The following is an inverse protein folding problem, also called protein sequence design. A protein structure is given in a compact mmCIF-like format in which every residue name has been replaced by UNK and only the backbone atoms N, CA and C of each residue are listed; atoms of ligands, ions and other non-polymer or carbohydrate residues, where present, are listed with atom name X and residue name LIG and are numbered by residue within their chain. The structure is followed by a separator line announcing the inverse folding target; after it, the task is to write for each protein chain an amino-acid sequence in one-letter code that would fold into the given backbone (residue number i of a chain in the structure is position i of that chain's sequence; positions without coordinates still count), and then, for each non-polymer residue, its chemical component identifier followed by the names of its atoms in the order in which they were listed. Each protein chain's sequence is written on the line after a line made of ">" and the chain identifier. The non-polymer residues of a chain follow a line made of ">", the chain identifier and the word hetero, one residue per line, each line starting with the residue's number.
data_IF_776413624244
#
_entry.id   IF_776413624244
#
_cell.length_a   1.000
_cell.length_b   1.000
_cell.length_c   1.000
_cell.angle_alpha   90.00
_cell.angle_beta   90.00
_cell.angle_gamma   90.00
#
_symmetry.space_group_name_H-M   'P 1'
#
loop_
_entity.id
_entity.type
_entity.pdbx_description
1 polymer ?
#
# COMPACT_ATOMS: atom_id res chain seq x y z
N UNK A 1 -0.11 -2.34 -16.81
CA UNK A 1 0.95 -1.22 -17.03
C UNK A 1 1.34 -1.05 -15.02
N UNK A 2 2.47 -1.02 -15.13
CA UNK A 2 3.19 -1.30 -13.96
C UNK A 2 3.93 0.36 -13.84
N UNK A 3 3.37 1.25 -12.63
CA UNK A 3 3.47 2.67 -11.85
C UNK A 3 4.08 2.86 -10.80
N UNK A 4 4.97 3.57 -10.63
CA UNK A 4 5.72 3.08 -9.30
C UNK A 4 5.29 4.60 -8.14
N UNK A 5 5.02 4.13 -7.19
CA UNK A 5 4.70 5.40 -6.04
C UNK A 5 6.39 5.84 -5.21
N UNK A 6 6.47 6.74 -5.35
CA UNK A 6 7.75 7.80 -4.83
C UNK A 6 7.80 7.98 -3.02
N UNK A 7 8.25 7.48 -1.90
CA UNK A 7 7.80 7.87 -0.89
C UNK A 7 10.00 8.52 -0.80
N UNK A 8 10.26 9.41 0.44
CA UNK A 8 11.67 9.15 0.86
C UNK A 8 11.88 8.32 1.50
N UNK A 9 12.46 7.34 0.10
CA UNK A 9 13.31 5.88 0.87
C UNK A 9 14.66 5.66 0.86
N UNK A 10 15.01 7.11 0.65
CA UNK A 10 16.75 6.91 1.04
C UNK A 10 17.31 6.28 2.03
N UNK A 11 16.79 6.06 3.62
CA UNK A 11 17.20 5.38 4.49
C UNK A 11 16.55 4.00 4.38
N UNK A 12 15.86 3.61 3.59
CA UNK A 12 15.46 1.85 3.24
C UNK A 12 16.16 1.55 2.01
N UNK A 13 16.52 2.31 1.35
CA UNK A 13 17.93 1.99 0.25
C UNK A 13 18.80 1.67 0.29
N UNK A 14 19.23 2.60 1.57
CA UNK A 14 20.85 2.89 1.91
C UNK A 14 21.16 1.57 3.11
N UNK A 15 19.95 1.24 3.69
CA UNK A 15 19.86 0.15 4.44
C UNK A 15 20.21 -1.08 4.10
N UNK A 16 19.25 -1.53 2.79
CA UNK A 16 19.25 -2.49 2.02
C UNK A 16 20.33 -3.12 1.31
N UNK A 17 21.00 -1.88 0.18
CA UNK A 17 22.49 -1.67 -0.04
C UNK A 17 23.49 -2.53 0.78
N UNK A 18 23.04 -2.25 2.32
CA UNK A 18 24.84 -2.05 3.07
C UNK A 18 24.14 -4.11 3.57
N UNK A 19 23.46 -4.43 3.56
CA UNK A 19 23.08 -5.62 3.65
C UNK A 19 22.61 -6.95 2.60
N UNK A 20 22.98 -5.89 1.48
CA UNK A 20 23.28 -6.81 -0.21
C UNK A 20 24.81 -7.26 -0.30
N UNK A 21 25.75 -6.34 0.21
CA UNK A 21 26.97 -6.28 0.32
C UNK A 21 27.50 -7.53 1.28
N UNK A 22 26.39 -7.93 2.23
CA UNK A 22 27.35 -9.43 2.94
C UNK A 22 26.60 -10.53 2.33
N UNK A 23 26.42 -10.66 1.19
CA UNK A 23 26.45 -11.82 0.27
C UNK A 23 25.43 -12.93 1.08
N UNK A 24 24.47 -12.64 1.72
CA UNK A 24 23.43 -13.52 2.28
C UNK A 24 22.42 -13.22 1.39
N UNK A 25 21.45 -14.49 1.75
CA UNK A 25 20.56 -14.68 1.02
C UNK A 25 19.01 -13.93 2.14
N UNK A 26 18.76 -12.17 1.10
CA UNK A 26 18.06 -11.73 1.93
C UNK A 26 16.05 -11.74 1.39
N UNK A 27 15.58 -12.88 0.75
CA UNK A 27 14.66 -13.27 1.09
C UNK A 27 13.49 -13.10 2.20
N UNK A 28 14.10 -14.22 3.29
CA UNK A 28 13.34 -13.41 4.43
C UNK A 28 13.27 -11.52 4.79
N UNK A 29 14.29 -11.19 4.50
CA UNK A 29 13.66 -9.76 4.91
C UNK A 29 13.68 -8.67 3.83
N UNK A 30 13.08 -9.13 2.86
CA UNK A 30 12.24 -9.15 1.49
C UNK A 30 10.37 -9.29 2.12
N UNK A 31 10.44 -10.38 2.18
CA UNK A 31 9.36 -11.09 2.95
C UNK A 31 8.30 -10.05 3.89
N UNK A 32 9.29 -10.16 5.03
CA UNK A 32 9.03 -8.97 6.33
C UNK A 32 8.92 -7.54 5.28
N UNK A 33 9.40 -7.12 4.88
CA UNK A 33 8.84 -5.34 4.06
C UNK A 33 7.38 -6.24 3.33
N UNK A 34 7.58 -6.75 2.31
CA UNK A 34 6.42 -7.49 2.07
C UNK A 34 5.16 -7.34 3.09
N UNK A 35 5.70 -7.90 3.75
CA UNK A 35 4.38 -8.21 5.28
C UNK A 35 3.81 -6.77 5.37
N UNK A 36 5.00 -5.44 6.10
CA UNK A 36 4.52 -4.58 6.85
C UNK A 36 3.81 -3.89 5.70
N UNK A 37 4.47 -3.72 3.93
CA UNK A 37 3.40 -3.08 3.23
C UNK A 37 1.97 -3.56 3.17
N UNK A 38 1.84 -4.97 2.94
CA UNK A 38 0.53 -5.53 3.47
C UNK A 38 -0.39 -4.72 4.77
N UNK A 39 0.13 -4.54 5.51
CA UNK A 39 -0.38 -4.32 6.67
C UNK A 39 -0.79 -2.80 7.30
N UNK A 40 0.09 -1.96 6.13
CA UNK A 40 -0.34 -0.94 6.07
C UNK A 40 -1.36 -0.13 5.66
N UNK A 41 -1.81 -1.16 4.13
CA UNK A 41 -2.63 -0.68 3.51
C UNK A 41 -3.88 -1.76 3.60
N UNK A 42 -3.76 -2.80 4.52
CA UNK A 42 -5.09 -2.93 5.45
C UNK A 42 -5.05 -2.43 6.41
N UNK A 43 -4.53 -1.64 6.87
CA UNK A 43 -5.14 -0.29 8.02
C UNK A 43 -5.36 0.89 7.45
N UNK A 44 -5.11 1.34 6.34
CA UNK A 44 -5.63 2.20 5.72
C UNK A 44 -7.16 1.65 5.47
N UNK A 45 -6.88 0.65 4.51
CA UNK A 45 -8.77 0.19 4.47
C UNK A 45 -9.46 0.50 5.90
N UNK A 46 -8.99 -0.11 6.54
CA UNK A 46 -9.87 -0.25 8.03
C UNK A 46 -10.00 1.32 8.43
N UNK A 47 -9.03 2.31 8.44
CA UNK A 47 -9.44 3.57 8.83
C UNK A 47 -9.91 4.48 7.76
N UNK A 48 -10.23 4.08 6.53
CA UNK A 48 -10.55 4.99 5.54
C UNK A 48 -8.97 6.16 5.51
N UNK A 49 -8.11 5.92 5.60
CA UNK A 49 -7.30 7.20 5.81
C UNK A 49 -5.82 6.64 5.14
N UNK A 50 -5.21 8.01 4.26
CA UNK A 50 -3.84 7.82 3.46
C UNK A 50 -3.02 7.77 4.41
N UNK A 51 -2.22 6.38 4.38
CA UNK A 51 -1.00 5.98 5.22
C UNK A 51 -0.11 6.76 5.17
N UNK A 52 0.12 7.61 4.02
CA UNK A 52 1.58 8.44 4.27
C UNK A 52 1.47 9.85 4.84
N UNK A 53 0.23 10.23 4.55
CA UNK A 53 -0.07 11.64 5.10
C UNK A 53 -0.91 11.44 6.65
N UNK A 54 -1.25 10.22 7.10
CA UNK A 54 -2.87 10.12 7.98
C UNK A 54 -4.29 10.91 7.71
N UNK A 55 -4.37 11.13 6.56
CA UNK A 55 -5.64 11.78 5.97
C UNK A 55 -6.89 11.45 5.85
N UNK A 56 -7.79 11.09 6.45
CA UNK A 56 -9.26 10.68 5.93
C UNK A 56 -8.90 10.75 4.77
N UNK A 57 -9.96 9.89 3.88
CA UNK A 57 -10.47 9.66 2.58
C UNK A 57 -11.39 10.62 2.46
N UNK A 58 -11.70 11.69 1.32
CA UNK A 58 -12.96 12.07 0.80
C UNK A 58 -14.68 10.97 1.10
N UNK A 59 -15.26 11.56 1.69
CA UNK A 59 -16.59 11.03 2.21
C UNK A 59 -17.08 10.82 1.12
N UNK A 60 -17.79 9.67 0.94
CA UNK A 60 -18.82 9.67 -0.36
C UNK A 60 -20.16 10.69 -0.16
N UNK A 61 -20.83 10.66 -1.64
CA UNK A 61 -21.88 11.80 -1.35
C UNK A 61 -23.25 11.22 -0.81
N UNK A 62 -24.03 11.64 -0.30
CA UNK A 62 -25.13 10.84 0.28
C UNK A 62 -25.73 10.56 -0.76
N UNK A 63 -26.02 10.93 -1.56
CA UNK A 63 -26.82 9.81 -2.59
C UNK A 63 -26.31 8.89 -3.32
N UNK A 64 -25.03 8.69 -3.27
CA UNK A 64 -24.08 7.31 -3.57
C UNK A 64 -24.18 6.75 -2.23
N UNK A 65 -23.76 7.12 -1.03
CA UNK A 65 -24.45 6.05 0.21
C UNK A 65 -25.76 5.64 0.35
N UNK A 66 -26.52 6.55 -0.34
CA UNK A 66 -27.96 5.86 -0.20
C UNK A 66 -27.87 4.86 -1.37
N UNK A 67 -27.63 4.82 -2.44
CA UNK A 67 -27.67 3.66 -3.42
C UNK A 67 -27.31 2.78 -3.28
N UNK A 68 -25.78 2.91 -2.36
CA UNK A 68 -25.27 1.30 -1.79
C UNK A 68 -25.75 0.92 -0.78
N UNK A 69 -26.37 1.37 -0.14
CA UNK A 69 -27.34 1.32 1.15
C UNK A 69 -28.41 0.36 0.30
N UNK A 70 -29.62 0.76 -0.36
CA UNK A 70 -30.31 0.11 -1.19
C UNK A 70 -29.92 -1.23 -1.77
N UNK A 71 -28.63 -1.10 -2.13
CA UNK A 71 -28.12 -2.52 -2.24
C UNK A 71 -27.32 -3.68 -1.51
N UNK A 72 -27.77 -3.23 -0.43
CA UNK A 72 -26.98 -4.32 0.66
C UNK A 72 -25.67 -4.13 0.96
N UNK A 73 -25.09 -2.72 0.53
CA UNK A 73 -23.48 -2.44 0.83
C UNK A 73 -23.32 -1.83 2.03
N UNK A 74 -23.31 -2.41 3.15
CA UNK A 74 -23.37 -1.12 4.19
C UNK A 74 -21.50 -1.31 4.74
N UNK A 75 -20.61 -2.26 3.80
CA UNK A 75 -19.26 -2.13 4.86
C UNK A 75 -18.57 -0.70 4.46
N UNK A 76 -17.21 -0.76 4.85
CA UNK A 76 -16.55 0.46 4.90
C UNK A 76 -16.10 0.56 3.46
N UNK A 77 -15.96 2.16 2.80
CA UNK A 77 -15.51 2.19 1.82
C UNK A 77 -14.50 1.44 0.90
N UNK A 78 -14.50 0.99 -0.02
CA UNK A 78 -13.91 0.49 -0.47
C UNK A 78 -13.80 -1.00 -0.89
N UNK A 79 -14.39 -1.49 0.66
CA UNK A 79 -14.31 -3.24 1.33
C UNK A 79 -15.87 -3.61 1.23
N UNK A 80 -16.81 -2.90 0.19
CA UNK A 80 -18.26 -3.48 0.17
C UNK A 80 -18.51 -5.00 -0.18
N UNK A 81 -17.44 -5.32 -0.98
CA UNK A 81 -17.91 -6.32 -2.28
C UNK A 81 -16.96 -7.55 -1.99
N UNK A 82 -17.66 -8.43 -2.03
CA UNK A 82 -16.76 -9.86 -2.29
C UNK A 82 -15.64 -9.73 -3.46
N UNK A 83 -14.65 -10.03 -2.96
CA UNK A 83 -13.56 -9.69 -4.12
C UNK A 83 -13.07 -8.00 -4.27
N UNK A 84 -13.86 -7.59 -3.57
CA UNK A 84 -13.80 -5.85 -3.67
C UNK A 84 -11.92 -5.43 -3.87
N UNK A 85 -11.68 -4.62 -3.51
CA UNK A 85 -10.54 -3.58 -3.41
C UNK A 85 -9.70 -4.13 -2.62
N UNK A 86 -9.81 -3.72 -1.52
CA UNK A 86 -9.26 -4.18 -0.18
C UNK A 86 -8.40 -5.64 -0.40
N UNK A 87 -9.70 -6.62 -0.84
CA UNK A 87 -9.50 -8.46 -0.94
C UNK A 87 -8.67 -8.48 -2.21
N UNK A 88 -8.78 -7.80 -3.07
CA UNK A 88 -7.76 -8.11 -4.47
C UNK A 88 -6.34 -7.74 -3.98
N UNK A 89 -5.40 -6.68 -3.20
CA UNK A 89 -4.13 -6.72 -3.04
C UNK A 89 -3.50 -8.31 -2.52
N UNK A 90 -2.23 -7.94 -3.14
CA UNK A 90 -0.95 -9.13 -2.92
C UNK A 90 0.12 -8.31 -2.98
N UNK A 91 0.71 -9.48 -2.15
CA UNK A 91 2.38 -8.70 -2.12
C UNK A 91 3.09 -9.57 -2.79
N UNK A 92 4.58 -9.56 -2.97
CA UNK A 92 5.16 -9.90 -4.25
C UNK A 92 6.53 -9.68 -3.33
N UNK A 93 7.42 -10.45 -3.40
CA UNK A 93 8.88 -10.50 -3.06
C UNK A 93 10.08 -11.48 -3.59
N UNK A 94 10.69 -11.02 -4.14
CA UNK A 94 12.27 -11.61 -4.11
C UNK A 94 13.16 -11.22 -3.05
N UNK A 95 15.01 -11.68 -3.51
CA UNK A 95 16.06 -11.44 -2.84
C UNK A 95 15.82 -9.50 -2.83
N UNK A 96 15.45 -9.51 -3.71
CA UNK A 96 16.28 -7.63 -3.90
C UNK A 96 15.12 -6.94 -3.90
N UNK A 97 13.65 -7.68 -4.32
CA UNK A 97 12.63 -6.62 -3.75
C UNK A 97 11.30 -6.90 -3.40
N UNK A 98 10.70 -6.08 -2.45
CA UNK A 98 8.82 -6.40 -1.90
C UNK A 98 8.54 -5.12 -2.21
N UNK A 99 7.07 -5.90 -3.28
CA UNK A 99 6.31 -5.12 -3.71
C UNK A 99 4.81 -5.22 -2.84
N UNK A 100 3.57 -4.45 -2.96
CA UNK A 100 1.99 -4.64 -2.88
C UNK A 100 1.43 -3.95 -4.01
N UNK A 101 0.47 -4.77 -4.80
CA UNK A 101 -0.26 -4.66 -6.02
C UNK A 101 -1.71 -5.06 -5.82
N UNK A 102 -2.55 -4.92 -6.57
CA UNK A 102 -3.54 -5.44 -6.74
C UNK A 102 -4.43 -5.93 -8.35
N UNK A 103 -5.26 -6.83 -8.71
CA UNK A 103 -5.56 -7.19 -9.73
C UNK A 103 -6.80 -6.77 -10.21
N UNK A 104 -7.20 -5.32 -9.39
CA UNK A 104 -8.50 -4.61 -9.88
C UNK A 104 -8.10 -3.74 -10.67
N UNK A 105 -8.26 -3.43 -12.19
CA UNK A 105 -7.90 -2.32 -12.83
C UNK A 105 -8.58 -0.74 -12.40
N UNK A 106 -9.47 -0.84 -11.69
CA UNK A 106 -9.72 0.45 -11.09
C UNK A 106 -9.22 0.89 -9.56
N UNK A 107 -8.09 -0.10 -9.26
CA UNK A 107 -7.45 0.05 -8.42
C UNK A 107 -6.64 1.70 -8.16
N UNK A 108 -6.01 1.53 -9.50
CA UNK A 108 -4.73 2.64 -9.58
C UNK A 108 -5.99 4.00 -9.70
N UNK A 109 -7.51 4.12 -10.09
CA UNK A 109 -8.13 5.29 -10.01
C UNK A 109 -8.26 5.94 -8.50
N UNK A 110 -8.42 4.93 -7.80
CA UNK A 110 -8.35 5.19 -6.30
C UNK A 110 -7.19 5.48 -5.53
N UNK A 111 -6.36 4.57 -6.04
CA UNK A 111 -4.78 5.18 -5.63
C UNK A 111 -4.76 6.68 -6.04
N UNK A 112 -4.91 7.18 -7.33
CA UNK A 112 -4.03 8.23 -7.52
C UNK A 112 -5.54 9.70 -7.68
N UNK A 113 -6.34 8.83 -7.67
CA UNK A 113 -7.48 9.58 -8.39
C UNK A 113 -7.85 9.96 -9.95
N UNK A 114 -8.93 10.53 -10.52
CA UNK A 114 -8.87 10.78 -11.87
C UNK A 114 -8.06 11.33 -12.59
N UNK A 115 -7.72 11.29 -13.64
CA UNK A 115 -7.11 12.03 -14.59
C UNK A 115 -8.00 12.48 -15.65
N UNK A 116 -7.26 14.00 -16.11
CA UNK A 116 -8.13 14.90 -16.86
C UNK A 116 -8.66 14.52 -18.44
N UNK A 117 -8.35 13.71 -18.51
CA UNK A 117 -8.46 12.44 -19.99
C UNK A 117 -9.44 11.76 -19.95
N UNK A 118 -9.58 11.10 -18.53
CA UNK A 118 -10.76 10.40 -18.74
C UNK A 118 -12.08 11.00 -18.99
N UNK A 119 -13.25 9.65 -18.97
CA UNK A 119 -14.69 10.31 -19.01
C UNK A 119 -14.85 11.17 -17.81
N UNK A 120 -15.83 11.98 -17.69
CA UNK A 120 -16.37 12.57 -16.88
C UNK A 120 -16.70 12.34 -15.39
N UNK A 121 -17.39 11.11 -15.67
CA UNK A 121 -17.20 10.81 -14.51
C UNK A 121 -16.49 9.58 -13.34
N UNK A 122 -15.46 8.96 -14.34
CA UNK A 122 -14.13 8.43 -13.30
C UNK A 122 -13.31 9.90 -13.07
N UNK A 123 -12.60 10.56 -14.12
CA UNK A 123 -12.19 12.48 -14.16
C UNK A 123 -11.97 12.80 -12.94
N UNK A 124 -13.56 12.25 -12.10
CA UNK A 124 -14.18 13.41 -10.84
C UNK A 124 -13.73 12.58 -9.68
N UNK A 125 -13.07 11.26 -9.61
CA UNK A 125 -12.83 10.40 -8.63
C UNK A 125 -12.12 10.93 -7.81
N UNK A 126 -11.96 11.14 -6.68
CA UNK A 126 -10.75 11.81 -5.46
C UNK A 126 -9.83 10.06 -5.44
N UNK A 127 -8.79 10.82 -5.35
CA UNK A 127 -7.59 9.60 -4.73
C UNK A 127 -8.33 9.79 -2.97
N UNK A 128 -7.93 8.44 -2.88
CA UNK A 128 -8.17 7.51 -1.10
C UNK A 128 -6.54 6.77 -1.36
N UNK A 129 -5.77 6.82 -1.62
CA UNK A 129 -4.28 6.14 -0.97
C UNK A 129 -4.48 5.28 -0.26
N UNK A 130 -4.38 4.16 -0.81
CA UNK A 130 -4.07 2.81 0.44
C UNK A 130 -3.24 1.73 0.36
N UNK A 131 -2.03 2.27 -0.63
CA UNK A 131 -0.54 1.97 -0.90
C UNK A 131 0.26 2.90 -0.56
N UNK A 132 0.87 3.14 0.90
CA UNK A 132 2.15 3.67 1.10
C UNK A 132 2.30 3.28 2.38
N UNK A 133 3.39 4.18 3.02
CA UNK A 133 3.73 4.15 4.34
C UNK A 133 3.92 5.24 5.39
N UNK A 134 3.37 4.88 6.61
CA UNK A 134 3.27 5.75 7.37
C UNK A 134 4.70 6.50 7.90
N UNK A 135 5.23 6.89 8.83
CA UNK A 135 5.95 7.23 9.53
C UNK A 135 6.76 6.26 10.53
N UNK A 136 6.01 4.95 11.07
CA UNK A 136 6.11 4.03 11.62
C UNK A 136 6.14 3.27 11.16
N UNK A 137 5.35 2.65 9.74
CA UNK A 137 6.34 1.09 8.29
C UNK A 137 7.23 1.82 8.61
N UNK A 138 7.72 3.01 7.88
CA UNK A 138 9.23 3.40 7.24
C UNK A 138 10.00 2.40 8.92
N UNK A 139 9.70 3.50 10.00
CA UNK A 139 10.55 2.96 10.95
C UNK A 139 10.40 1.07 11.10
N UNK A 140 9.65 0.17 10.79
CA UNK A 140 9.21 -1.21 11.29
C UNK A 140 10.25 -1.73 9.78
N UNK A 141 10.19 -1.22 8.91
CA UNK A 141 11.26 -1.75 7.85
C UNK A 141 12.73 -1.64 7.85
N UNK A 142 12.67 -0.45 8.61
CA UNK A 142 14.13 0.11 8.81
C UNK A 142 14.28 -0.88 9.51
N UNK A 143 13.77 -1.34 10.81
CA UNK A 143 14.15 -1.95 12.06
C UNK A 143 14.69 -3.51 11.55
N UNK A 144 13.68 -4.24 10.96
CA UNK A 144 13.74 -5.01 10.07
C UNK A 144 15.09 -5.35 9.32
N UNK A 145 15.96 -4.37 8.49
CA UNK A 145 16.78 -4.76 8.17
C UNK A 145 17.93 -4.32 8.80
N UNK A 146 17.77 -3.52 9.75
CA UNK A 146 19.22 -3.10 10.71
C UNK A 146 19.62 -4.46 11.58
N UNK A 147 18.51 -5.05 12.16
CA UNK A 147 18.43 -6.52 13.08
C UNK A 147 18.91 -7.24 12.37
N UNK A 148 18.36 -7.58 10.93
CA UNK A 148 19.45 -8.83 10.25
C UNK A 148 20.78 -8.22 9.44
N UNK A 149 20.49 -7.42 9.75
CA UNK A 149 22.42 -7.05 9.12
C UNK A 149 23.26 -6.87 10.33
N UNK A 150 22.70 -6.69 11.95
CA UNK A 150 23.18 -6.67 13.06
C UNK A 150 23.63 -8.38 13.22
N UNK A 151 22.80 -9.16 12.35
CA UNK A 151 22.61 -10.98 12.59
C UNK A 151 23.80 -11.40 11.68
N UNK A 152 23.74 -10.74 10.55
CA UNK A 152 24.39 -11.48 9.16
C UNK A 152 26.00 -10.66 9.46
N UNK A 153 26.60 -9.76 10.67
CA UNK A 153 27.46 -9.23 10.94
C UNK A 153 27.90 -10.08 11.65
N UNK A 154 27.33 -10.79 12.83
CA UNK A 154 28.10 -11.94 14.12
C UNK A 154 28.02 -12.81 13.45
N UNK A 155 27.78 -13.35 12.13
CA UNK A 155 27.97 -14.44 11.85
C UNK A 155 29.10 -15.08 10.56
#
# INVERSE_FOLDING_TARGET
>A
MQIDHKFDDRGIVRAFKRLEKLGRDTTPITRAIAAVLASESEDAFATETDPTTGKKWAPLTEGYKARLAKKGKTGGMLQRSQGGLAMSLSVDYDAVSAAIGTSKVYGPIHQWGGLPNMPPAPAAVPAREYMGLSPQGVKDILTIINEQHARASKA
#
